data_IF_841572452460
#
_entry.id   IF_841572452460
#
_cell.length_a   1.000
_cell.length_b   1.000
_cell.length_c   1.000
_cell.angle_alpha   90.00
_cell.angle_beta   90.00
_cell.angle_gamma   90.00
#
_symmetry.space_group_name_H-M   'P 1'
#
loop_
_entity.id
_entity.type
_entity.pdbx_description
1 polymer ?
#
# COMPACT_ATOMS: atom_id res chain seq x y z
N UNK A 1 7.89 -0.55 -18.46
CA UNK A 1 6.89 0.62 -17.95
C UNK A 1 7.41 1.65 -17.79
N UNK A 2 6.93 2.53 -18.53
CA UNK A 2 7.09 4.18 -18.35
C UNK A 2 6.75 4.76 -16.75
N UNK A 3 7.66 5.35 -16.15
CA UNK A 3 6.66 6.00 -14.73
C UNK A 3 5.68 6.56 -14.56
N UNK A 4 4.72 7.09 -16.15
CA UNK A 4 3.64 7.55 -16.18
C UNK A 4 2.28 6.23 -15.79
N UNK A 5 2.42 5.56 -16.68
CA UNK A 5 1.85 4.78 -16.35
C UNK A 5 1.86 4.17 -15.30
N UNK A 6 2.81 3.55 -14.95
CA UNK A 6 2.93 3.13 -13.20
C UNK A 6 2.82 3.56 -11.99
N UNK A 7 2.49 5.15 -12.36
CA UNK A 7 1.71 6.36 -11.43
C UNK A 7 0.66 6.11 -11.76
N UNK A 8 -0.25 6.50 -12.69
CA UNK A 8 -1.52 5.58 -12.98
C UNK A 8 -2.51 4.78 -12.58
N UNK A 9 -1.67 3.16 -12.49
CA UNK A 9 -2.68 1.78 -12.11
C UNK A 9 -2.29 2.16 -10.35
N UNK A 10 -1.42 2.82 -9.85
CA UNK A 10 -1.16 2.90 -8.80
C UNK A 10 -2.34 3.78 -8.04
N UNK A 11 -2.45 4.98 -8.89
CA UNK A 11 -3.53 6.24 -8.76
C UNK A 11 -5.47 4.99 -8.87
N UNK A 12 -5.21 4.28 -10.17
CA UNK A 12 -7.04 3.57 -10.23
C UNK A 12 -6.44 2.75 -9.06
N UNK A 13 -5.58 1.84 -8.70
CA UNK A 13 -5.82 0.71 -7.83
C UNK A 13 -6.60 1.42 -6.52
N UNK A 14 -5.52 2.78 -5.94
CA UNK A 14 -6.47 3.18 -4.71
C UNK A 14 -7.88 3.89 -4.69
N UNK A 15 -8.36 4.51 -5.99
CA UNK A 15 -8.94 4.90 -6.11
C UNK A 15 -10.55 4.16 -6.29
N UNK A 16 -10.39 2.99 -6.69
CA UNK A 16 -11.00 1.59 -7.13
C UNK A 16 -11.58 1.43 -5.21
N UNK A 17 -10.40 1.40 -5.02
CA UNK A 17 -10.23 0.33 -3.37
C UNK A 17 -10.87 1.27 -2.05
N UNK A 18 -10.11 2.40 -1.82
CA UNK A 18 -10.39 3.22 -1.05
C UNK A 18 -11.57 4.18 -1.11
N UNK A 19 -11.33 4.78 -2.81
CA UNK A 19 -12.47 5.98 -3.07
C UNK A 19 -12.20 7.13 -2.43
N UNK A 20 -13.16 7.69 -2.05
CA UNK A 20 -13.26 8.94 -0.64
C UNK A 20 -12.60 8.52 0.38
N UNK A 21 -12.93 7.82 1.00
CA UNK A 21 -12.30 7.06 2.82
C UNK A 21 -12.51 5.21 2.93
N UNK A 22 -11.55 4.67 4.04
CA UNK A 22 -12.08 3.67 4.49
C UNK A 22 -13.07 4.17 5.76
N UNK A 23 -14.32 3.55 5.61
CA UNK A 23 -15.21 3.79 7.20
C UNK A 23 -15.05 2.81 8.26
N UNK A 24 -14.18 2.06 7.58
CA UNK A 24 -14.53 0.62 8.62
C UNK A 24 -12.61 0.99 9.38
N UNK A 25 -12.00 1.70 8.84
CA UNK A 25 -10.06 2.20 9.72
C UNK A 25 -10.93 3.00 10.42
N UNK A 26 -11.72 3.99 10.05
CA UNK A 26 -12.29 5.10 10.80
C UNK A 26 -12.57 4.84 12.00
N UNK A 27 -12.63 3.60 12.58
CA UNK A 27 -12.81 3.20 13.93
C UNK A 27 -11.91 3.86 14.51
N UNK A 28 -10.83 3.10 14.21
CA UNK A 28 -9.23 2.92 14.55
C UNK A 28 -8.82 4.52 15.33
N UNK A 29 -8.52 5.06 16.48
CA UNK A 29 -7.92 6.25 16.89
C UNK A 29 -6.71 6.75 16.08
N UNK A 30 -6.42 7.44 14.96
CA UNK A 30 -6.11 8.23 14.11
C UNK A 30 -4.30 8.48 14.72
N UNK A 31 -3.95 8.43 15.82
CA UNK A 31 -2.66 8.23 16.47
C UNK A 31 -2.57 6.73 16.74
N UNK A 32 -3.26 5.50 16.65
CA UNK A 32 -2.31 4.22 16.77
C UNK A 32 -1.87 3.77 16.17
N UNK A 33 -0.40 3.59 16.53
CA UNK A 33 0.53 3.00 15.66
C UNK A 33 0.58 1.37 15.41
N UNK A 34 0.90 0.79 14.30
CA UNK A 34 1.24 -0.81 14.48
C UNK A 34 2.33 -1.40 13.81
N UNK A 35 2.17 -2.64 13.95
CA UNK A 35 3.38 -3.53 12.55
C UNK A 35 3.29 -4.75 11.77
N UNK A 36 3.02 -5.16 10.50
CA UNK A 36 2.71 -5.89 10.03
C UNK A 36 3.84 -6.47 9.54
N UNK A 37 3.53 -7.76 8.81
CA UNK A 37 4.64 -8.75 8.26
C UNK A 37 3.32 -9.08 6.81
N UNK A 38 3.86 -9.56 6.15
CA UNK A 38 3.80 -10.35 4.86
C UNK A 38 4.17 -11.19 4.50
N UNK A 39 3.68 -12.79 5.05
CA UNK A 39 4.32 -13.72 4.40
C UNK A 39 3.56 -14.51 3.79
N UNK A 40 4.19 -15.06 2.52
CA UNK A 40 3.91 -15.88 1.81
C UNK A 40 4.12 -17.38 2.10
N UNK A 41 2.94 -17.71 2.13
CA UNK A 41 2.40 -19.41 2.38
C UNK A 41 2.52 -20.28 1.99
N UNK A 42 3.27 -20.54 0.56
CA UNK A 42 3.72 -21.45 -0.53
C UNK A 42 4.83 -20.71 -1.64
N UNK A 43 5.56 -21.73 -2.10
CA UNK A 43 7.15 -21.14 -2.74
C UNK A 43 6.77 -20.57 -4.03
N UNK A 44 7.43 -19.38 -3.91
CA UNK A 44 7.07 -18.34 -4.65
C UNK A 44 8.06 -17.70 -5.09
N UNK A 45 8.18 -17.03 -6.40
CA UNK A 45 9.66 -15.96 -6.77
C UNK A 45 8.58 -14.41 -5.88
N UNK A 46 9.35 -13.91 -5.51
CA UNK A 46 8.53 -12.14 -4.91
C UNK A 46 9.10 -11.44 -5.92
N UNK A 47 8.03 -10.21 -6.50
CA UNK A 47 8.02 -9.40 -7.42
C UNK A 47 7.37 -7.95 -6.98
N UNK A 48 7.98 -6.89 -7.42
CA UNK A 48 6.94 -5.79 -7.60
C UNK A 48 7.25 -4.74 -6.39
N UNK A 49 8.42 -4.97 -5.62
CA UNK A 49 8.28 -4.11 -4.44
C UNK A 49 8.17 -2.94 -4.87
N UNK A 50 8.86 -2.07 -5.68
CA UNK A 50 8.62 -0.50 -6.11
C UNK A 50 7.28 -0.34 -5.93
N UNK A 51 6.14 -1.06 -6.54
CA UNK A 51 4.50 -0.85 -6.51
C UNK A 51 3.85 -0.53 -4.81
N UNK A 52 4.34 -1.77 -4.07
CA UNK A 52 4.59 -1.55 -2.55
C UNK A 52 4.83 -0.22 -1.65
N UNK A 53 6.55 -0.06 -2.48
CA UNK A 53 6.75 1.28 -1.61
C UNK A 53 6.33 2.43 -2.30
N UNK A 54 5.46 2.42 -3.66
CA UNK A 54 5.21 3.67 -4.00
C UNK A 54 3.59 4.05 -3.64
N UNK A 55 3.06 2.64 -2.91
CA UNK A 55 1.73 2.50 -3.10
C UNK A 55 1.27 3.12 -1.40
N UNK A 56 2.48 2.75 -0.34
CA UNK A 56 2.81 2.91 1.45
C UNK A 56 3.10 4.71 1.29
N UNK A 57 4.34 4.86 0.29
CA UNK A 57 4.47 6.62 0.58
C UNK A 57 3.34 7.30 -0.02
N UNK A 58 2.57 6.51 -1.19
CA UNK A 58 1.18 7.59 -1.47
C UNK A 58 0.13 7.68 -0.10
N UNK A 59 -0.33 6.55 0.56
CA UNK A 59 -1.21 6.79 1.79
C UNK A 59 -0.66 7.42 3.05
N UNK A 60 1.06 6.96 3.47
CA UNK A 60 1.24 7.63 4.66
C UNK A 60 2.76 7.76 4.49
N UNK A 61 3.35 8.28 4.33
CA UNK A 61 4.57 8.45 4.11
C UNK A 61 5.85 8.22 5.32
N UNK A 62 5.04 8.48 6.31
CA UNK A 62 5.83 7.68 7.60
C UNK A 62 5.75 6.48 7.67
N UNK A 63 4.93 5.50 6.95
CA UNK A 63 5.56 3.79 6.90
C UNK A 63 6.71 3.84 6.36
N UNK A 64 7.42 2.54 7.30
CA UNK A 64 8.62 1.90 7.23
C UNK A 64 8.39 0.70 6.93
N UNK A 65 9.00 0.59 5.52
CA UNK A 65 9.29 -1.18 5.27
C UNK A 65 10.47 -1.66 5.52
N UNK A 66 10.15 -2.63 5.71
CA UNK A 66 11.41 -3.90 5.72
C UNK A 66 11.53 -4.56 4.96
N UNK A 67 12.01 -5.44 4.01
CA UNK A 67 12.56 -6.36 2.86
C UNK A 67 12.72 -7.19 3.37
#
# INVERSE_FOLDING_TARGET
>A
MNKKDFLKIISLALQEDIGSKDITASLIPPTTLSFAYIICQQKAIICGTDFVDAIFAKIDPKIKITW
#
